data_IF_698501633774
#
_entry.id   IF_698501633774
#
_cell.length_a   1.000
_cell.length_b   1.000
_cell.length_c   1.000
_cell.angle_alpha   90.00
_cell.angle_beta   90.00
_cell.angle_gamma   90.00
#
_symmetry.space_group_name_H-M   'P 1'
#
loop_
_entity.id
_entity.type
_entity.pdbx_description
1 polymer ?
#
# COMPACT_ATOMS: atom_id res chain seq x y z
N UNK A 1 18.65 36.39 -0.65
CA UNK A 1 17.77 36.89 -2.30
C UNK A 1 16.91 37.64 -1.51
N UNK A 2 15.74 37.63 -0.69
CA UNK A 2 15.27 38.15 0.27
C UNK A 2 15.77 39.63 0.78
N UNK A 3 16.61 39.58 0.94
CA UNK A 3 17.60 41.09 1.29
C UNK A 3 18.03 41.83 0.41
N UNK A 4 17.69 41.58 -0.68
CA UNK A 4 18.28 42.33 -2.17
C UNK A 4 16.87 43.04 -2.77
N UNK A 5 15.48 42.62 -2.64
CA UNK A 5 14.31 42.99 -3.14
C UNK A 5 13.99 44.18 -1.66
N UNK A 6 13.94 44.04 -1.04
CA UNK A 6 13.31 44.98 0.07
C UNK A 6 13.94 46.37 0.18
N UNK A 7 15.65 46.06 -0.13
CA UNK A 7 16.37 47.25 -0.43
C UNK A 7 15.78 48.28 -1.57
N UNK A 8 15.47 47.96 -2.56
CA UNK A 8 15.26 48.95 -3.78
C UNK A 8 13.55 49.62 -3.25
N UNK A 9 12.77 49.16 -2.37
CA UNK A 9 11.75 49.75 -2.29
C UNK A 9 11.32 50.90 -1.19
N UNK A 10 12.82 50.77 -0.32
CA UNK A 10 12.87 51.74 0.76
C UNK A 10 13.67 52.96 0.30
N UNK A 11 13.43 53.07 -1.17
CA UNK A 11 14.53 54.03 -1.53
C UNK A 11 13.58 55.29 -2.37
N UNK A 12 12.26 55.08 -2.03
CA UNK A 12 11.24 55.86 -3.14
C UNK A 12 10.35 56.83 -2.26
N UNK A 13 10.17 56.55 -0.95
CA UNK A 13 9.36 57.47 -0.37
C UNK A 13 9.14 56.99 1.07
N UNK A 14 10.21 58.12 1.92
CA UNK A 14 10.12 58.24 3.25
C UNK A 14 11.21 59.10 3.78
N UNK A 15 10.85 60.08 5.03
CA UNK A 15 12.21 61.30 5.02
C UNK A 15 13.59 61.10 5.03
N UNK A 16 14.32 61.34 4.76
CA UNK A 16 16.28 61.13 5.39
C UNK A 16 16.59 60.53 6.44
N UNK A 17 15.93 61.19 7.37
CA UNK A 17 15.96 60.99 8.87
C UNK A 17 15.94 59.49 9.22
N UNK A 18 14.66 59.22 8.71
CA UNK A 18 14.58 57.97 9.40
C UNK A 18 15.34 56.77 9.07
N UNK A 19 15.89 56.61 7.71
CA UNK A 19 16.75 56.05 7.52
C UNK A 19 18.63 55.86 7.97
N UNK A 20 18.69 57.03 8.35
CA UNK A 20 19.42 57.29 9.01
C UNK A 20 19.85 56.97 10.84
N UNK A 21 18.72 56.89 10.64
CA UNK A 21 18.06 56.51 12.37
C UNK A 21 18.10 55.02 12.45
N UNK A 22 17.44 54.50 11.60
CA UNK A 22 17.29 53.12 11.22
C UNK A 22 18.97 52.50 11.22
N UNK A 23 19.76 53.06 10.36
CA UNK A 23 21.28 52.79 10.49
C UNK A 23 22.17 52.59 11.31
N UNK A 24 21.54 53.65 11.89
CA UNK A 24 22.03 54.23 13.40
C UNK A 24 21.34 53.32 14.52
N UNK A 25 20.71 52.63 14.81
CA UNK A 25 20.17 51.42 15.25
C UNK A 25 20.79 50.55 15.12
N UNK A 26 20.80 49.95 13.65
CA UNK A 26 21.24 48.69 13.23
C UNK A 26 22.66 48.54 13.54
N UNK A 27 23.59 49.48 13.30
CA UNK A 27 25.11 49.58 13.97
C UNK A 27 24.91 49.71 15.13
N UNK A 28 24.85 50.76 16.20
CA UNK A 28 24.21 49.84 17.32
C UNK A 28 24.08 48.65 17.75
N UNK A 29 23.12 48.12 17.25
CA UNK A 29 22.70 46.64 17.48
C UNK A 29 23.43 45.44 16.82
N UNK A 30 24.28 45.99 16.03
CA UNK A 30 25.39 45.11 15.29
C UNK A 30 26.54 44.85 16.23
N UNK A 31 27.08 46.69 16.81
CA UNK A 31 28.02 46.57 17.53
C UNK A 31 27.77 46.48 19.09
N UNK A 32 26.85 45.91 19.38
CA UNK A 32 25.35 45.36 20.60
C UNK A 32 26.10 44.13 20.61
N UNK A 33 25.63 43.53 19.30
CA UNK A 33 25.65 42.05 19.17
C UNK A 33 27.35 41.48 19.03
N UNK A 34 28.33 42.37 18.59
CA UNK A 34 30.04 41.93 18.59
C UNK A 34 30.03 42.13 19.91
N UNK A 35 30.06 42.93 20.81
CA UNK A 35 30.27 43.29 22.40
C UNK A 35 29.29 42.36 23.20
N UNK A 36 27.98 42.50 22.97
CA UNK A 36 27.46 41.65 23.73
C UNK A 36 28.35 40.06 23.76
N UNK A 37 28.79 39.79 25.20
CA UNK A 37 29.23 38.58 25.18
C UNK A 37 27.91 37.63 24.73
N UNK A 38 28.14 36.73 23.71
CA UNK A 38 27.71 35.46 23.42
C UNK A 38 27.50 34.69 24.61
N UNK A 39 25.86 34.81 24.88
CA UNK A 39 25.83 33.84 25.99
C UNK A 39 26.64 32.30 25.70
N UNK A 40 28.12 32.19 26.20
CA UNK A 40 28.06 30.77 26.74
C UNK A 40 27.51 30.44 27.19
N UNK A 41 26.75 29.27 26.38
CA UNK A 41 26.26 27.90 26.78
C UNK A 41 27.44 28.23 28.46
N UNK A 42 26.74 28.22 29.72
CA UNK A 42 27.48 27.71 30.59
C UNK A 42 28.51 26.55 30.85
N UNK A 43 29.88 26.78 30.04
CA UNK A 43 30.68 25.41 29.90
C UNK A 43 30.11 24.42 31.16
N UNK A 44 29.03 23.15 30.88
CA UNK A 44 29.19 22.06 31.36
C UNK A 44 30.14 22.27 32.17
N UNK A 45 30.36 22.47 33.33
CA UNK A 45 31.41 22.16 34.43
C UNK A 45 31.81 20.76 33.56
N UNK A 46 33.45 20.43 33.46
CA UNK A 46 34.12 19.47 32.92
C UNK A 46 33.38 18.65 34.27
N UNK A 47 32.86 17.83 34.10
CA UNK A 47 32.38 16.33 35.24
C UNK A 47 33.86 16.11 35.41
N UNK A 48 33.87 15.85 36.91
CA UNK A 48 34.90 15.35 37.52
C UNK A 48 34.98 13.65 36.67
N UNK A 49 36.00 13.03 37.02
CA UNK A 49 36.02 11.26 36.58
C UNK A 49 35.21 10.29 37.09
N UNK A 50 34.91 11.02 38.35
CA UNK A 50 33.91 10.76 39.87
C UNK A 50 32.06 10.70 39.41
N UNK A 51 32.00 11.97 38.63
CA UNK A 51 30.96 12.29 38.03
C UNK A 51 30.65 11.46 37.19
N UNK A 52 31.37 11.65 36.10
CA UNK A 52 31.33 10.43 34.90
C UNK A 52 31.28 9.25 35.31
N UNK A 53 31.80 8.57 35.68
CA UNK A 53 31.95 7.14 36.75
C UNK A 53 30.29 7.34 37.57
N UNK A 54 30.22 8.44 37.90
CA UNK A 54 28.08 7.92 39.00
C UNK A 54 27.37 8.14 37.87
N UNK A 55 27.07 9.00 36.44
CA UNK A 55 26.32 9.22 35.57
C UNK A 55 26.35 7.82 34.53
N UNK A 56 27.40 7.26 34.95
CA UNK A 56 27.54 6.48 34.09
C UNK A 56 26.79 4.99 34.99
N UNK A 57 26.83 4.76 35.99
CA UNK A 57 26.60 3.84 36.95
C UNK A 57 25.13 3.95 36.90
N UNK A 58 24.52 5.05 37.06
CA UNK A 58 23.18 5.84 37.22
C UNK A 58 22.33 5.80 35.81
N UNK A 59 23.29 5.82 34.53
CA UNK A 59 22.67 5.55 33.41
C UNK A 59 22.01 4.06 33.37
N UNK A 60 20.31 4.45 32.83
CA UNK A 60 19.85 3.17 32.45
C UNK A 60 18.93 4.05 31.29
N UNK A 61 19.07 3.19 29.55
CA UNK A 61 19.04 3.40 28.70
C UNK A 61 17.36 3.29 29.07
N UNK A 62 16.45 4.32 28.02
CA UNK A 62 14.99 3.66 28.76
C UNK A 62 14.82 2.65 27.28
N UNK A 63 13.69 1.79 27.56
CA UNK A 63 13.79 0.99 26.16
C UNK A 63 13.20 1.65 25.30
N UNK A 64 13.70 0.83 24.10
CA UNK A 64 13.39 1.53 22.75
C UNK A 64 12.01 1.40 22.50
N UNK A 65 10.93 0.46 23.02
CA UNK A 65 9.53 0.40 23.23
C UNK A 65 9.02 0.31 24.70
N UNK A 66 7.80 0.41 24.92
CA UNK A 66 7.15 0.21 26.61
C UNK A 66 6.99 -1.56 26.56
N UNK A 67 6.79 -1.89 27.32
CA UNK A 67 6.57 -3.04 27.83
C UNK A 67 5.23 -3.33 27.24
N UNK A 68 5.12 -5.11 26.36
CA UNK A 68 3.63 -5.32 25.56
C UNK A 68 3.07 -6.22 26.55
N UNK A 69 1.51 -6.04 26.98
CA UNK A 69 0.84 -7.38 27.42
C UNK A 69 1.07 -8.65 26.94
N UNK A 70 1.17 -9.68 27.91
CA UNK A 70 1.29 -10.96 26.92
C UNK A 70 0.46 -11.26 26.60
N UNK A 71 -0.82 -11.04 26.57
CA UNK A 71 -1.82 -10.67 26.24
C UNK A 71 -2.43 -10.37 24.52
N UNK A 72 -1.30 -9.49 24.35
CA UNK A 72 -1.72 -8.20 23.24
C UNK A 72 -1.45 -9.48 21.92
N UNK A 73 -2.78 -8.77 21.12
CA UNK A 73 -2.69 -10.20 20.33
C UNK A 73 -1.71 -9.98 19.18
N UNK A 74 -0.55 -8.78 19.04
CA UNK A 74 1.15 -9.29 18.35
C UNK A 74 1.92 -9.62 18.52
N UNK A 75 1.18 -10.64 19.95
CA UNK A 75 2.55 -11.78 20.30
C UNK A 75 1.74 -12.94 20.23
N UNK A 76 0.31 -13.01 20.42
CA UNK A 76 -0.46 -14.44 19.67
C UNK A 76 -0.61 -14.33 18.29
N UNK A 77 -0.29 -15.25 17.62
CA UNK A 77 -0.80 -15.34 16.09
C UNK A 77 -0.50 -16.73 15.81
N UNK A 78 -1.91 -16.85 14.92
CA UNK A 78 -2.21 -18.07 14.49
C UNK A 78 -1.28 -18.75 13.43
N UNK A 79 -0.75 -19.88 13.81
CA UNK A 79 0.33 -20.51 12.76
C UNK A 79 0.00 -21.41 12.02
N UNK A 80 0.26 -21.59 10.87
CA UNK A 80 0.13 -22.30 9.93
C UNK A 80 0.67 -23.14 9.43
N UNK A 81 0.30 -24.49 9.41
CA UNK A 81 1.06 -25.63 8.94
C UNK A 81 0.87 -25.89 7.78
N UNK A 82 2.48 -26.37 6.74
CA UNK A 82 1.68 -26.68 5.39
C UNK A 82 1.52 -25.78 4.14
N UNK A 83 0.74 -26.11 3.43
CA UNK A 83 0.70 -24.88 2.04
C UNK A 83 -1.08 -24.41 2.54
N UNK A 84 -0.88 -22.70 2.63
CA UNK A 84 -2.14 -22.71 2.38
C UNK A 84 -3.10 -22.43 1.31
N UNK A 85 -3.31 -23.64 1.37
CA UNK A 85 -4.51 -24.01 -0.15
C UNK A 85 -6.00 -23.65 0.22
N UNK A 86 -6.54 -24.36 -0.47
CA UNK A 86 -8.32 -24.63 -0.12
C UNK A 86 -8.22 -24.93 1.60
N UNK A 87 -7.52 -25.86 1.65
CA UNK A 87 -7.79 -26.47 3.01
C UNK A 87 -6.40 -26.04 3.71
N UNK A 88 -6.59 -25.75 5.04
CA UNK A 88 -5.31 -25.35 5.74
C UNK A 88 -5.08 -25.35 7.54
N UNK A 89 -4.19 -25.98 7.75
CA UNK A 89 -3.91 -26.30 8.85
C UNK A 89 -3.71 -24.92 10.21
N UNK A 90 -4.28 -24.90 10.59
CA UNK A 90 -4.50 -23.36 11.77
C UNK A 90 -4.22 -23.75 13.34
N UNK A 91 -2.71 -23.45 14.01
CA UNK A 91 -3.03 -24.37 15.12
C UNK A 91 -3.42 -25.02 15.47
N UNK A 92 -3.29 -26.54 14.42
CA UNK A 92 -3.08 -28.07 14.37
C UNK A 92 -4.46 -29.02 13.95
N UNK A 93 -5.46 -27.16 13.56
CA UNK A 93 -6.62 -27.61 13.25
C UNK A 93 -7.02 -27.52 12.11
N UNK A 94 -7.58 -28.58 11.05
CA UNK A 94 -7.74 -28.44 9.64
C UNK A 94 -8.90 -27.90 9.27
N UNK A 95 -9.10 -26.96 8.24
CA UNK A 95 -9.93 -25.78 7.98
C UNK A 95 -10.35 -25.75 6.85
N UNK A 96 -11.28 -24.75 6.65
CA UNK A 96 -11.50 -24.33 4.95
C UNK A 96 -11.15 -23.03 5.16
N UNK A 97 -9.97 -22.71 4.09
CA UNK A 97 -9.59 -21.45 4.00
C UNK A 97 -10.36 -20.55 3.69
N UNK A 98 -10.84 -19.21 4.00
CA UNK A 98 -11.26 -17.76 3.94
C UNK A 98 -10.46 -16.78 4.05
N UNK A 99 -9.02 -16.88 4.43
CA UNK A 99 -8.18 -15.97 5.56
C UNK A 99 -6.91 -15.88 4.53
N UNK A 100 -6.50 -16.66 3.00
CA UNK A 100 -5.42 -16.12 2.63
C UNK A 100 -5.77 -15.41 1.12
N UNK A 101 -5.14 -14.49 0.72
CA UNK A 101 -5.14 -13.95 -0.47
C UNK A 101 -4.87 -15.04 -1.84
N UNK A 102 -5.04 -16.80 -1.90
CA UNK A 102 -4.50 -17.26 -2.85
C UNK A 102 -5.66 -17.05 -4.07
N UNK A 103 -6.26 -16.33 -4.25
CA UNK A 103 -7.63 -16.30 -5.37
C UNK A 103 -7.51 -17.17 -6.21
N UNK A 104 -6.84 -17.25 -7.01
CA UNK A 104 -6.85 -18.84 -8.16
C UNK A 104 -6.09 -20.13 -7.57
N UNK A 105 -6.25 -20.03 -6.29
CA UNK A 105 -5.45 -21.27 -5.61
C UNK A 105 -4.69 -22.20 -6.43
N UNK A 106 -3.65 -21.31 -7.18
CA UNK A 106 -2.55 -21.43 -7.59
C UNK A 106 -1.08 -21.87 -6.61
N UNK A 107 -1.24 -21.41 -5.17
CA UNK A 107 -0.23 -21.43 -4.43
C UNK A 107 0.15 -23.46 -4.16
N UNK A 108 -0.78 -24.03 -4.26
CA UNK A 108 0.16 -25.32 -4.03
C UNK A 108 -0.39 -26.08 -5.59
N UNK A 109 -0.25 -25.28 -6.49
CA UNK A 109 -0.50 -26.44 -8.00
C UNK A 109 0.52 -26.61 -8.70
N UNK A 110 0.24 -28.03 -8.86
CA UNK A 110 1.39 -28.56 -8.88
C UNK A 110 2.38 -28.76 -10.27
N UNK A 111 1.81 -27.91 -11.17
CA UNK A 111 2.62 -27.26 -12.23
C UNK A 111 3.73 -26.24 -11.96
N UNK A 112 3.02 -25.32 -11.20
CA UNK A 112 4.02 -24.15 -10.41
C UNK A 112 4.98 -24.89 -9.95
N UNK A 113 4.76 -25.91 -8.58
CA UNK A 113 5.75 -26.38 -7.94
C UNK A 113 6.86 -27.22 -8.62
N UNK A 114 6.43 -27.91 -9.70
CA UNK A 114 7.49 -28.54 -10.36
C UNK A 114 8.39 -27.02 -11.49
N UNK A 115 7.88 -26.21 -11.69
CA UNK A 115 8.66 -25.54 -11.96
C UNK A 115 9.52 -24.37 -10.99
N UNK A 116 9.02 -24.58 -10.15
CA UNK A 116 10.03 -23.76 -8.61
C UNK A 116 10.89 -24.49 -8.86
N UNK A 117 10.54 -26.18 -8.56
CA UNK A 117 11.66 -27.06 -8.16
C UNK A 117 12.66 -27.06 -9.40
N UNK A 118 12.66 -27.38 -10.76
CA UNK A 118 13.00 -27.46 -11.26
C UNK A 118 14.36 -26.04 -11.67
N UNK A 119 13.54 -24.90 -11.16
CA UNK A 119 14.54 -23.66 -11.11
C UNK A 119 15.46 -23.46 -9.71
N UNK A 120 14.81 -24.10 -8.71
CA UNK A 120 15.86 -24.51 -7.31
C UNK A 120 16.89 -25.01 -7.74
N UNK A 121 16.75 -26.37 -8.69
CA UNK A 121 17.98 -27.04 -9.30
C UNK A 121 18.97 -26.29 -10.37
N UNK A 122 18.49 -25.37 -10.96
CA UNK A 122 19.17 -24.77 -11.78
C UNK A 122 20.21 -23.38 -11.23
N UNK A 123 18.90 -22.44 -10.05
CA UNK A 123 19.34 -21.44 -10.02
C UNK A 123 20.09 -21.65 -8.47
N UNK A 124 19.65 -22.76 -7.28
CA UNK A 124 19.79 -22.36 -6.23
C UNK A 124 18.75 -21.30 -5.72
N UNK A 125 19.18 -21.23 -3.82
CA UNK A 125 17.83 -20.63 -3.26
C UNK A 125 17.29 -18.94 -3.55
N UNK A 126 18.64 -18.41 -4.03
CA UNK A 126 18.58 -17.37 -4.29
C UNK A 126 19.36 -16.31 -5.07
N UNK A 127 20.19 -15.34 -4.91
CA UNK A 127 20.30 -14.54 -5.84
C UNK A 127 21.47 -13.69 -4.99
N UNK A 128 21.20 -13.64 -3.67
CA UNK A 128 21.68 -12.82 -2.48
C UNK A 128 22.16 -11.46 -3.28
N UNK A 129 21.40 -10.80 -4.19
CA UNK A 129 22.03 -9.51 -4.74
C UNK A 129 21.41 -8.84 -5.62
N UNK A 130 21.34 -7.46 -5.24
CA UNK A 130 20.23 -5.98 -6.35
C UNK A 130 19.98 -6.64 -7.89
N UNK A 131 19.54 -6.19 -8.36
CA UNK A 131 19.15 -6.41 -9.37
C UNK A 131 20.04 -5.43 -10.57
N UNK A 132 20.63 -4.27 -10.22
CA UNK A 132 21.29 -3.38 -11.03
C UNK A 132 23.12 -3.68 -10.84
N UNK A 133 23.13 -4.84 -10.12
CA UNK A 133 24.40 -5.43 -9.71
C UNK A 133 24.59 -6.86 -10.49
N UNK A 134 24.69 -7.76 -9.39
CA UNK A 134 24.86 -9.63 -10.21
C UNK A 134 23.31 -10.34 -9.72
N UNK A 135 22.69 -9.31 -9.26
CA UNK A 135 21.36 -10.41 -8.61
C UNK A 135 20.23 -10.51 -9.93
N UNK A 136 20.84 -9.91 -11.21
CA UNK A 136 19.79 -10.27 -12.28
C UNK A 136 19.78 -11.74 -13.22
N UNK A 137 19.25 -12.68 -12.70
CA UNK A 137 18.96 -13.77 -14.13
C UNK A 137 18.25 -13.95 -15.17
N UNK A 138 18.67 -14.72 -15.77
CA UNK A 138 17.54 -14.94 -16.90
C UNK A 138 16.18 -15.04 -16.78
N UNK A 139 16.19 -15.68 -16.01
CA UNK A 139 14.69 -16.09 -15.58
C UNK A 139 14.12 -14.85 -14.95
N UNK A 140 14.60 -13.51 -14.75
CA UNK A 140 13.77 -12.17 -14.34
C UNK A 140 13.58 -11.77 -15.62
N UNK A 141 13.88 -11.48 -16.48
CA UNK A 141 13.95 -11.14 -17.57
C UNK A 141 12.78 -11.28 -18.30
N UNK A 142 13.03 -12.62 -18.40
CA UNK A 142 11.60 -13.53 -18.74
C UNK A 142 10.31 -13.75 -18.37
N UNK A 143 10.20 -13.12 -16.64
CA UNK A 143 9.33 -12.71 -15.92
C UNK A 143 8.90 -11.16 -16.74
N UNK A 144 9.48 -10.43 -16.37
CA UNK A 144 9.41 -8.72 -16.62
C UNK A 144 8.56 -9.27 -18.70
N UNK A 145 9.45 -9.94 -18.91
CA UNK A 145 8.50 -9.70 -20.05
C UNK A 145 7.22 -10.21 -20.62
N UNK A 146 7.25 -11.28 -19.84
CA UNK A 146 5.64 -11.95 -19.81
C UNK A 146 4.95 -11.34 -18.85
N UNK A 147 4.98 -10.31 -18.05
CA UNK A 147 3.88 -9.93 -17.15
C UNK A 147 4.03 -8.15 -18.31
N UNK A 148 5.04 -7.78 -19.06
CA UNK A 148 4.65 -6.83 -19.97
C UNK A 148 3.39 -7.10 -21.38
N UNK A 149 3.97 -8.44 -21.58
CA UNK A 149 3.02 -9.03 -22.61
C UNK A 149 1.52 -9.88 -22.30
N UNK A 150 1.93 -9.87 -20.88
CA UNK A 150 0.31 -10.02 -20.30
C UNK A 150 -0.45 -8.76 -20.17
N UNK A 151 -0.57 -7.50 -19.36
CA UNK A 151 -0.56 -6.80 -18.90
C UNK A 151 -0.30 -5.73 -20.70
N UNK A 152 -0.20 -6.26 -21.88
CA UNK A 152 -0.15 -5.54 -22.85
C UNK A 152 0.83 -3.91 -22.53
N UNK A 153 1.90 -3.89 -22.55
CA UNK A 153 2.41 -3.02 -21.67
C UNK A 153 3.48 -3.03 -22.57
N UNK A 154 4.73 -1.94 -22.45
CA UNK A 154 5.69 -1.76 -23.28
C UNK A 154 6.44 -3.05 -22.70
N UNK A 155 7.00 -2.51 -21.34
CA UNK A 155 7.61 -3.08 -20.04
C UNK A 155 7.31 -3.53 -19.06
N UNK A 156 7.74 -4.09 -17.94
CA UNK A 156 7.78 -4.18 -16.76
C UNK A 156 9.03 -4.24 -15.74
N UNK A 157 8.60 -4.30 -14.85
CA UNK A 157 9.76 -4.03 -13.40
C UNK A 157 9.26 -5.13 -12.19
N UNK A 158 9.94 -5.89 -11.83
CA UNK A 158 9.69 -6.30 -11.15
C UNK A 158 10.83 -6.33 -9.42
N UNK A 159 9.82 -6.29 -8.39
CA UNK A 159 10.22 -6.02 -6.79
C UNK A 159 10.08 -7.28 -6.18
N UNK A 160 10.89 -7.59 -5.16
CA UNK A 160 10.93 -8.78 -4.40
C UNK A 160 9.77 -8.65 -3.30
N UNK A 161 9.38 -7.28 -3.18
CA UNK A 161 8.66 -7.40 -1.77
C UNK A 161 7.42 -6.27 -2.55
N UNK A 162 6.18 -7.07 -2.08
CA UNK A 162 5.03 -6.64 -2.85
C UNK A 162 4.73 -5.09 -2.22
N UNK A 163 5.27 -4.74 -0.68
CA UNK A 163 4.88 -3.54 -0.35
C UNK A 163 6.03 -2.96 -0.84
N UNK A 164 6.81 -2.90 -1.01
CA UNK A 164 7.90 -2.13 -1.62
C UNK A 164 7.56 -1.62 -2.98
N UNK A 165 7.01 -2.12 -3.98
CA UNK A 165 6.99 -2.15 -5.29
C UNK A 165 6.29 -0.41 -5.54
N UNK A 166 5.01 -0.65 -4.49
CA UNK A 166 4.01 1.21 -5.16
C UNK A 166 4.74 1.56 -4.26
N UNK A 167 5.47 1.83 -2.99
CA UNK A 167 5.96 2.21 -2.00
C UNK A 167 7.27 3.38 -2.23
N UNK A 168 8.16 2.63 -3.36
CA UNK A 168 9.35 2.98 -4.03
C UNK A 168 9.16 3.45 -5.46
N UNK A 169 7.94 3.04 -6.22
CA UNK A 169 7.60 3.64 -7.52
C UNK A 169 7.14 4.80 -7.79
N UNK A 170 6.53 5.41 -6.33
CA UNK A 170 5.57 6.76 -6.10
C UNK A 170 6.76 7.79 -5.72
N UNK A 171 7.74 7.81 -4.77
CA UNK A 171 8.99 8.79 -4.73
C UNK A 171 10.36 8.29 -6.01
N UNK A 172 9.83 7.40 -6.70
CA UNK A 172 10.70 7.58 -8.44
C UNK A 172 10.42 8.72 -9.42
N UNK A 173 9.43 8.72 -9.03
CA UNK A 173 8.74 9.82 -10.17
C UNK A 173 7.95 10.98 -9.34
N UNK A 174 6.99 11.47 -7.94
CA UNK A 174 6.66 12.53 -7.58
C UNK A 174 8.05 12.78 -6.70
N UNK A 175 8.20 14.29 -5.94
CA UNK A 175 9.24 14.61 -5.24
C UNK A 175 8.72 16.16 -4.48
N UNK A 176 9.56 16.55 -4.03
CA UNK A 176 9.12 17.96 -3.51
C UNK A 176 9.18 18.82 -3.80
N UNK A 177 8.15 19.50 -4.14
CA UNK A 177 7.45 20.35 -5.08
C UNK A 177 6.28 20.07 -5.88
N UNK A 178 6.26 18.75 -5.94
CA UNK A 178 4.80 18.10 -6.80
C UNK A 178 3.60 18.01 -6.06
N UNK A 179 2.86 17.71 -6.47
CA UNK A 179 1.28 17.46 -6.16
C UNK A 179 0.71 15.70 -6.11
N UNK A 180 0.25 15.36 -5.10
CA UNK A 180 -0.49 14.13 -5.48
C UNK A 180 -1.46 14.18 -4.92
N UNK A 181 -2.87 13.81 -5.72
CA UNK A 181 -4.07 13.74 -5.00
C UNK A 181 -4.28 12.28 -4.87
N UNK A 182 -5.12 11.77 -3.96
CA UNK A 182 -4.92 10.37 -3.21
C UNK A 182 -6.10 10.10 -2.56
N UNK A 183 -6.62 9.14 -2.96
CA UNK A 183 -8.17 8.61 -2.31
C UNK A 183 -7.81 8.51 -1.08
N UNK A 184 -8.78 8.51 -0.45
CA UNK A 184 -8.56 8.57 1.48
C UNK A 184 -8.73 6.96 1.95
N UNK A 185 -8.72 6.25 0.68
CA UNK A 185 -9.03 4.73 1.31
C UNK A 185 -7.83 3.64 1.16
N UNK A 186 -6.86 4.29 0.57
CA UNK A 186 -5.69 4.36 0.05
C UNK A 186 -5.01 3.14 0.91
N UNK A 187 -4.52 2.33 0.35
CA UNK A 187 -4.15 0.99 1.32
C UNK A 187 -2.50 1.50 2.17
N UNK A 188 -1.90 0.82 2.99
CA UNK A 188 -0.76 1.18 3.32
C UNK A 188 0.70 1.15 2.66
N UNK A 189 1.03 0.46 1.95
CA UNK A 189 1.98 0.71 0.92
C UNK A 189 1.79 2.34 0.13
N UNK A 190 0.83 2.11 -0.35
CA UNK A 190 0.33 3.89 -1.08
C UNK A 190 0.98 4.79 0.04
N UNK A 191 0.38 5.03 1.11
CA UNK A 191 0.30 5.84 2.51
C UNK A 191 2.21 5.99 2.31
N UNK A 192 2.96 5.05 2.62
CA UNK A 192 3.94 5.06 2.99
C UNK A 192 5.14 5.62 1.80
N UNK A 193 4.60 5.11 0.10
CA UNK A 193 4.95 6.15 -1.10
C UNK A 193 4.99 7.46 -0.60
N UNK A 194 3.50 8.11 -0.59
CA UNK A 194 3.64 9.52 -0.56
C UNK A 194 4.50 9.90 0.42
N UNK A 195 4.39 9.32 2.08
CA UNK A 195 5.74 9.93 3.19
C UNK A 195 6.96 9.99 2.58
N UNK A 196 7.59 8.88 1.49
CA UNK A 196 8.49 9.41 1.02
C UNK A 196 9.17 10.00 0.10
N UNK A 197 8.16 10.44 -0.88
CA UNK A 197 7.76 11.55 -1.63
C UNK A 197 8.31 12.76 -1.68
N UNK A 198 7.89 13.33 -0.17
CA UNK A 198 7.80 14.72 0.37
C UNK A 198 7.10 15.70 -0.57
N UNK A 199 6.25 15.24 -1.07
CA UNK A 199 5.49 15.79 -2.36
C UNK A 199 4.45 16.48 -1.50
N UNK A 200 3.48 17.51 -1.76
CA UNK A 200 2.62 17.74 -1.49
C UNK A 200 1.05 16.80 -1.81
N UNK A 201 0.43 16.66 -0.44
CA UNK A 201 -0.39 15.23 -0.35
C UNK A 201 -1.83 16.00 -0.53
N UNK A 202 -2.61 15.89 -1.54
CA UNK A 202 -4.12 16.17 -1.33
C UNK A 202 -5.11 15.46 -1.39
N UNK A 203 -5.94 14.72 -0.17
CA UNK A 203 -6.23 13.58 0.12
C UNK A 203 -7.76 14.00 -0.62
N UNK A 204 -8.87 13.58 -1.59
CA UNK A 204 -9.95 13.29 -1.88
C UNK A 204 -11.15 12.15 -0.97
N UNK A 205 -12.06 12.37 -0.70
CA UNK A 205 -13.14 11.37 0.00
C UNK A 205 -13.00 10.03 -1.31
N UNK A 206 -13.49 9.00 -0.27
CA UNK A 206 -13.19 7.87 -1.32
C UNK A 206 -14.20 7.73 -2.11
N UNK A 207 -13.68 7.30 -3.49
CA UNK A 207 -14.53 7.20 -4.80
C UNK A 207 -15.47 8.77 -5.36
N UNK A 208 -15.41 9.73 -4.39
CA UNK A 208 -15.51 10.91 -4.52
C UNK A 208 -15.33 11.70 -5.65
N UNK A 209 -15.61 11.39 -7.18
CA UNK A 209 -15.24 12.24 -8.09
C UNK A 209 -15.39 13.70 -8.13
N UNK A 210 -15.89 14.29 -7.28
CA UNK A 210 -17.01 15.87 -7.32
C UNK A 210 -15.69 16.46 -6.32
N UNK A 211 -15.51 15.82 -5.32
CA UNK A 211 -14.45 16.08 -4.61
C UNK A 211 -12.87 16.05 -4.78
N UNK A 212 -13.00 15.29 -5.75
CA UNK A 212 -11.80 15.11 -6.40
C UNK A 212 -11.92 16.28 -7.39
N UNK A 213 -12.22 16.46 -8.55
CA UNK A 213 -12.83 17.77 -9.26
C UNK A 213 -12.66 18.74 -8.59
N UNK A 214 -13.23 19.16 -7.13
CA UNK A 214 -12.98 20.13 -6.56
C UNK A 214 -11.70 20.64 -6.29
N UNK A 215 -10.54 19.89 -5.98
CA UNK A 215 -9.33 20.20 -5.57
C UNK A 215 -8.55 20.05 -6.76
N UNK A 216 -8.81 19.70 -7.62
CA UNK A 216 -8.27 19.64 -9.04
C UNK A 216 -8.17 21.03 -9.98
N UNK A 217 -9.51 21.56 -9.46
CA UNK A 217 -10.02 22.63 -10.28
C UNK A 217 -9.30 23.55 -8.63
N UNK A 218 -9.26 24.08 -7.32
CA UNK A 218 -8.56 24.62 -6.59
C UNK A 218 -6.77 24.82 -7.24
N UNK A 219 -6.43 23.48 -7.15
CA UNK A 219 -5.40 23.39 -8.02
C UNK A 219 -5.02 24.22 -9.28
N UNK A 220 -6.04 24.41 -10.39
CA UNK A 220 -5.58 24.99 -11.35
C UNK A 220 -6.02 26.70 -11.12
N UNK A 221 -6.77 26.93 -10.17
CA UNK A 221 -6.46 28.57 -9.77
C UNK A 221 -4.76 29.07 -8.99
N UNK A 222 -4.50 27.83 -8.18
CA UNK A 222 -3.08 28.20 -7.48
C UNK A 222 -2.11 28.39 -8.59
N UNK A 223 -2.49 27.38 -9.63
CA UNK A 223 -0.96 27.48 -10.81
C UNK A 223 -1.46 28.33 -11.18
N UNK A 224 -2.58 29.12 -11.46
CA UNK A 224 -2.81 30.54 -12.49
C UNK A 224 -2.04 31.69 -11.51
N UNK A 225 -2.33 31.34 -10.18
CA UNK A 225 -1.09 32.47 -9.44
C UNK A 225 0.65 32.14 -9.30
N UNK A 226 0.76 31.45 -9.85
CA UNK A 226 2.09 31.27 -9.83
C UNK A 226 2.83 30.36 -10.87
N UNK A 227 2.06 30.88 -12.02
CA UNK A 227 2.41 29.98 -13.39
C UNK A 227 4.41 29.52 -13.85
N UNK A 228 5.12 30.06 -13.04
CA UNK A 228 6.63 29.96 -12.88
C UNK A 228 6.51 28.38 -12.66
N UNK A 229 5.93 28.44 -11.10
CA UNK A 229 5.66 26.97 -10.26
C UNK A 229 5.43 26.19 -11.14
N UNK A 230 4.00 26.52 -11.56
CA UNK A 230 2.92 25.60 -12.14
C UNK A 230 4.18 25.03 -13.11
N UNK A 231 4.14 25.30 -14.23
CA UNK A 231 5.35 24.70 -15.24
C UNK A 231 6.25 23.66 -15.14
N UNK A 232 6.72 23.78 -13.35
CA UNK A 232 8.03 22.64 -13.13
C UNK A 232 7.24 21.53 -12.29
N UNK A 233 5.71 22.06 -11.49
CA UNK A 233 5.03 21.27 -10.97
C UNK A 233 4.37 20.32 -11.58
N UNK A 234 4.70 18.60 -10.98
CA UNK A 234 3.93 17.90 -11.80
C UNK A 234 2.99 17.18 -10.84
N UNK A 235 1.97 16.49 -10.96
CA UNK A 235 0.70 16.27 -10.96
C UNK A 235 0.13 15.18 -10.94
N UNK A 236 -0.12 14.08 -9.92
CA UNK A 236 -0.42 12.75 -9.98
C UNK A 236 -1.58 12.53 -9.21
N UNK A 237 -2.21 11.59 -9.62
CA UNK A 237 -3.57 11.26 -8.66
C UNK A 237 -2.81 9.17 -8.70
N UNK A 238 -3.21 8.85 -7.50
CA UNK A 238 -2.61 7.65 -7.09
C UNK A 238 -4.24 6.87 -6.54
N UNK A 239 -4.69 6.05 -6.88
CA UNK A 239 -5.80 4.70 -6.53
C UNK A 239 -5.09 3.84 -6.94
N UNK A 240 -6.27 2.51 -5.54
CA UNK A 240 -5.84 1.11 -6.27
C UNK A 240 -7.34 1.48 -7.19
N UNK A 241 -6.96 0.01 -7.66
CA UNK A 241 -8.37 -0.50 -9.07
C UNK A 241 -9.25 -1.28 -8.09
N UNK A 242 -9.23 -2.13 -7.21
CA UNK A 242 -10.24 -2.45 -6.14
C UNK A 242 -8.90 -2.43 -4.85
N UNK A 243 -10.33 -1.53 -4.00
CA UNK A 243 -9.59 -1.18 -2.76
C UNK A 243 -9.49 -2.02 -1.46
N UNK A 244 -7.91 -2.46 -1.13
CA UNK A 244 -7.64 -3.59 0.19
C UNK A 244 -8.56 -3.61 1.00
N UNK A 245 -9.04 -1.91 1.44
CA UNK A 245 -9.35 -1.66 3.05
C UNK A 245 -11.27 -1.52 2.50
N UNK A 246 -11.62 -1.02 1.79
CA UNK A 246 -13.14 -1.07 1.66
C UNK A 246 -13.87 -1.69 0.45
N UNK A 247 -13.11 -2.82 -0.09
CA UNK A 247 -13.80 -3.78 -1.51
C UNK A 247 -14.21 -3.00 -2.59
N UNK A 248 -14.47 -2.25 -2.46
CA UNK A 248 -14.83 -0.97 -3.59
C UNK A 248 -13.83 -0.71 -5.34
N UNK A 249 -14.15 -0.89 -5.99
CA UNK A 249 -13.75 -0.78 -7.45
C UNK A 249 -13.63 0.86 -7.67
N UNK A 250 -12.75 1.76 -7.88
CA UNK A 250 -12.10 2.98 -8.58
C UNK A 250 -13.12 2.90 -9.93
N UNK A 251 -13.85 4.18 -10.05
CA UNK A 251 -14.00 4.90 -11.59
C UNK A 251 -13.12 5.07 -12.40
N UNK A 252 -12.56 4.16 -12.44
CA UNK A 252 -11.22 4.44 -13.54
C UNK A 252 -12.03 5.23 -14.92
N UNK A 253 -12.90 5.42 -15.59
CA UNK A 253 -13.34 5.40 -16.84
C UNK A 253 -13.21 7.51 -16.36
N UNK A 254 -13.97 7.91 -15.01
CA UNK A 254 -14.17 9.24 -14.72
C UNK A 254 -12.98 9.70 -14.24
N UNK A 255 -12.10 9.00 -13.89
CA UNK A 255 -10.51 9.22 -13.38
C UNK A 255 -9.54 9.53 -14.58
N UNK A 256 -9.72 9.14 -15.67
CA UNK A 256 -9.23 9.12 -16.57
C UNK A 256 -10.05 10.08 -17.68
N UNK A 257 -11.23 10.62 -17.46
CA UNK A 257 -11.42 12.07 -18.01
C UNK A 257 -11.28 12.95 -16.78
N UNK A 258 -10.74 12.91 -15.81
CA UNK A 258 -10.22 14.03 -15.38
C UNK A 258 -8.50 14.57 -15.62
N UNK A 259 -7.80 13.31 -15.67
CA UNK A 259 -6.78 12.90 -16.27
C UNK A 259 -6.86 13.99 -17.37
N UNK A 260 -7.20 13.97 -18.58
CA UNK A 260 -6.82 14.48 -19.68
C UNK A 260 -7.65 16.06 -19.37
N UNK A 261 -8.88 16.50 -18.91
CA UNK A 261 -8.75 17.44 -18.61
C UNK A 261 -8.42 18.57 -17.91
N UNK A 262 -7.51 18.04 -16.21
CA UNK A 262 -6.49 18.54 -15.95
C UNK A 262 -4.99 18.52 -15.99
N UNK A 263 -4.40 17.00 -16.71
CA UNK A 263 -3.52 17.31 -17.22
C UNK A 263 -2.74 16.61 -16.21
N UNK A 264 -3.19 15.55 -15.43
CA UNK A 264 -2.37 14.90 -13.93
C UNK A 264 -2.15 13.60 -14.67
N UNK A 265 -1.79 12.69 -14.15
CA UNK A 265 -0.98 11.36 -14.43
C UNK A 265 -1.60 10.59 -13.45
N UNK A 266 -1.89 8.95 -13.55
CA UNK A 266 -2.68 8.30 -12.93
C UNK A 266 -1.58 7.35 -12.54
N UNK A 267 -1.60 7.11 -11.10
CA UNK A 267 -0.71 5.73 -10.78
C UNK A 267 -1.84 4.94 -10.21
N UNK A 268 -1.84 3.50 -10.74
CA UNK A 268 -3.12 2.76 -10.22
C UNK A 268 -2.05 1.43 -9.63
N UNK A 269 -3.16 1.07 -8.74
CA UNK A 269 -2.48 0.12 -8.09
C UNK A 269 -3.93 -1.29 -8.07
N UNK A 270 -3.20 -2.51 -8.55
CA UNK A 270 -3.91 -3.53 -8.96
C UNK A 270 -3.72 -4.92 -8.14
N UNK A 271 -3.47 -4.34 -7.16
CA UNK A 271 -2.59 -5.87 -6.66
C UNK A 271 -4.45 -6.49 -6.06
N UNK A 272 -5.37 -6.20 -5.70
CA UNK A 272 -6.80 -6.79 -5.44
C UNK A 272 -7.39 -7.05 -6.63
N UNK A 273 -7.10 -6.85 -7.74
CA UNK A 273 -8.03 -6.76 -9.39
C UNK A 273 -7.23 -7.59 -9.94
N UNK A 274 -6.07 -7.66 -10.06
CA UNK A 274 -5.10 -8.53 -10.92
C UNK A 274 -5.55 -10.00 -10.60
N UNK A 275 -5.27 -10.82 -11.97
CA UNK A 275 -5.71 -12.13 -11.80
C UNK A 275 -7.00 -12.07 -11.40
N UNK A 276 -7.85 -11.21 -11.21
CA UNK A 276 -9.66 -11.15 -10.77
C UNK A 276 -10.80 -10.36 -11.94
N UNK A 277 -9.90 -9.20 -12.02
CA UNK A 277 -11.00 -8.88 -13.24
C UNK A 277 -10.38 -8.66 -14.13
N UNK A 278 -11.20 -8.06 -15.20
CA UNK A 278 -11.35 -8.40 -16.67
C UNK A 278 -11.07 -9.86 -17.36
N UNK A 279 -11.67 -9.91 -18.81
CA UNK A 279 -11.90 -11.15 -19.14
C UNK A 279 -10.82 -12.08 -18.86
N UNK A 280 -9.55 -11.75 -19.12
CA UNK A 280 -8.61 -12.18 -19.32
C UNK A 280 -7.37 -11.94 -17.46
N UNK A 281 -7.77 -11.54 -16.76
CA UNK A 281 -7.49 -11.16 -15.27
C UNK A 281 -6.45 -10.00 -15.08
N UNK A 282 -6.64 -8.98 -15.96
CA UNK A 282 -5.51 -8.03 -16.59
C UNK A 282 -6.03 -6.67 -15.44
N UNK A 283 -7.10 -6.72 -14.54
CA UNK A 283 -7.65 -5.74 -13.70
C UNK A 283 -8.62 -4.94 -13.93
N UNK A 284 -8.54 -3.63 -13.55
CA UNK A 284 -9.57 -2.65 -13.37
C UNK A 284 -9.76 -2.20 -15.05
N UNK A 285 -8.39 -2.10 -15.65
CA UNK A 285 -8.27 -1.29 -16.96
C UNK A 285 -9.15 -2.29 -18.05
N UNK A 286 -8.95 -3.74 -18.16
CA UNK A 286 -9.57 -4.29 -18.76
C UNK A 286 -10.86 -4.55 -18.36
N UNK A 287 -11.29 -4.87 -17.12
CA UNK A 287 -12.79 -4.36 -16.80
C UNK A 287 -13.74 -3.40 -17.23
N UNK A 288 -13.45 -2.51 -17.11
CA UNK A 288 -13.88 -0.96 -17.98
C UNK A 288 -13.42 -0.88 -19.27
N UNK A 289 -12.62 -1.37 -20.14
CA UNK A 289 -12.34 -1.55 -21.45
C UNK A 289 -11.49 -0.06 -21.68
N UNK A 290 -10.68 0.22 -20.29
CA UNK A 290 -9.95 1.65 -20.49
C UNK A 290 -8.52 1.53 -21.08
N UNK A 291 -8.06 2.24 -22.47
CA UNK A 291 -6.80 1.48 -22.90
C UNK A 291 -5.97 1.92 -21.88
N UNK A 292 -5.14 1.28 -21.98
CA UNK A 292 -3.86 0.76 -21.33
C UNK A 292 -3.01 2.13 -20.86
N UNK A 293 -2.55 2.57 -22.19
CA UNK A 293 -1.75 3.63 -22.01
C UNK A 293 -2.47 5.09 -21.60
N UNK A 294 -3.78 5.07 -21.34
CA UNK A 294 -4.28 6.05 -20.44
C UNK A 294 -3.82 5.94 -19.39
N UNK A 295 -3.05 5.03 -18.80
CA UNK A 295 -2.44 5.37 -17.16
C UNK A 295 -1.33 5.27 -17.04
N UNK A 296 -0.56 6.13 -16.48
CA UNK A 296 0.92 5.90 -16.36
C UNK A 296 1.80 5.28 -15.99
N UNK A 297 1.46 4.49 -14.65
CA UNK A 297 1.73 3.27 -14.40
C UNK A 297 1.01 2.30 -13.77
N UNK A 298 1.17 1.39 -13.89
CA UNK A 298 0.41 0.32 -13.42
C UNK A 298 1.19 -0.72 -11.80
N UNK A 299 1.26 -0.60 -10.99
CA UNK A 299 1.44 -1.26 -10.26
C UNK A 299 0.89 -2.86 -9.11
N UNK A 300 1.13 -3.79 -9.16
CA UNK A 300 0.50 -5.01 -8.40
C UNK A 300 1.38 -5.92 -7.84
N UNK A 301 0.54 -6.72 -6.88
CA UNK A 301 1.61 -7.10 -6.21
C UNK A 301 1.40 -8.89 -6.66
N UNK A 302 2.35 -9.78 -6.67
CA UNK A 302 2.50 -11.28 -6.69
C UNK A 302 1.83 -12.24 -5.84
N UNK A 303 1.91 -11.54 -4.72
CA UNK A 303 1.61 -12.27 -3.83
C UNK A 303 -0.10 -12.70 -3.21
N UNK A 304 -1.03 -12.36 -4.68
CA UNK A 304 -2.09 -12.95 -5.01
C UNK A 304 -2.44 -13.77 -5.73
N UNK A 305 -2.89 -13.22 -6.56
CA UNK A 305 -3.53 -14.54 -7.73
C UNK A 305 -2.29 -15.56 -8.59
N UNK A 306 -0.81 -14.89 -7.88
CA UNK A 306 0.11 -15.09 -8.98
C UNK A 306 0.92 -16.70 -8.22
N UNK A 307 0.62 -16.74 -6.99
CA UNK A 307 1.10 -17.75 -6.55
C UNK A 307 3.08 -17.73 -6.26
N UNK A 308 3.74 -16.69 -5.62
CA UNK A 308 4.56 -15.85 -6.09
C UNK A 308 4.55 -14.63 -4.64
N UNK A 309 5.94 -13.91 -4.48
CA UNK A 309 5.78 -13.24 -3.91
C UNK A 309 6.82 -11.79 -4.63
N UNK A 310 6.74 -10.77 -4.19
CA UNK A 310 6.77 -9.38 -4.75
C UNK A 310 5.85 -8.83 -5.30
N UNK A 311 6.14 -8.33 -6.29
CA UNK A 311 5.30 -7.17 -7.37
C UNK A 311 5.55 -6.46 -8.19
N UNK A 312 5.16 -5.88 -9.52
CA UNK A 312 5.33 -5.42 -10.48
C UNK A 312 5.23 -4.15 -10.94
N UNK A 313 5.59 -2.98 -11.68
CA UNK A 313 4.51 -1.91 -12.09
C UNK A 313 5.49 -2.17 -13.94
N UNK A 314 4.34 -1.70 -14.27
CA UNK A 314 4.39 -2.05 -16.00
C UNK A 314 4.01 -0.74 -16.46
N UNK A 315 4.44 -0.55 -17.55
CA UNK A 315 3.59 0.89 -18.58
C UNK A 315 4.99 1.05 -19.71
N UNK A 316 5.03 2.20 -19.91
CA UNK A 316 6.01 2.83 -21.16
C UNK A 316 7.11 2.33 -20.97
N UNK A 317 8.35 2.19 -21.50
CA UNK A 317 9.54 1.40 -20.92
C UNK A 317 10.07 2.91 -20.69
N UNK A 318 10.18 4.03 -20.84
CA UNK A 318 10.92 5.32 -20.47
C UNK A 318 10.55 5.50 -19.07
N UNK A 319 9.25 4.87 -18.71
CA UNK A 319 8.94 4.98 -16.92
C UNK A 319 9.79 4.18 -16.18
N UNK A 320 9.32 2.76 -17.10
CA UNK A 320 9.92 1.81 -16.68
C UNK A 320 11.64 2.14 -15.93
N UNK A 321 12.17 2.51 -17.25
CA UNK A 321 13.78 2.78 -17.18
C UNK A 321 13.98 3.54 -16.12
N UNK A 322 13.30 4.35 -15.90
CA UNK A 322 13.69 5.85 -14.80
C UNK A 322 13.38 4.78 -13.40
N UNK A 323 12.43 3.91 -13.42
CA UNK A 323 12.22 3.05 -11.72
C UNK A 323 13.81 2.15 -12.16
N UNK A 324 14.03 1.21 -12.55
CA UNK A 324 15.18 0.59 -12.41
C UNK A 324 16.24 1.97 -11.99
N UNK A 325 16.39 3.01 -12.24
CA UNK A 325 17.42 3.96 -11.78
C UNK A 325 17.13 4.64 -10.58
N UNK A 326 16.22 4.59 -10.07
CA UNK A 326 15.50 5.58 -8.68
C UNK A 326 14.58 5.05 -7.82
N UNK A 327 14.03 3.61 -8.32
CA UNK A 327 13.16 2.98 -7.08
C UNK A 327 13.91 2.24 -6.67
N UNK A 328 14.02 2.69 -5.24
CA UNK A 328 14.96 2.54 -4.33
C UNK A 328 14.74 1.00 -3.36
N UNK A 329 13.68 0.16 -3.75
CA UNK A 329 13.29 -0.90 -3.32
C UNK A 329 13.79 -1.52 -4.37
N UNK A 330 13.99 -1.33 -6.03
CA UNK A 330 14.51 -1.98 -6.53
C UNK A 330 16.32 -1.90 -6.69
N UNK A 331 16.43 -0.70 -6.10
CA UNK A 331 17.95 -0.56 -6.35
C UNK A 331 18.88 -1.10 -4.95
N UNK A 332 18.13 -1.34 -3.69
CA UNK A 332 18.87 -1.53 -2.63
C UNK A 332 18.42 -2.89 -1.81
N UNK A 333 17.44 -3.83 -2.64
CA UNK A 333 17.20 -4.76 -2.00
C UNK A 333 17.78 -5.94 -2.78
N UNK A 334 17.92 -7.39 -1.90
CA UNK A 334 18.66 -8.72 -3.07
C UNK A 334 16.94 -8.85 -3.77
N UNK A 335 17.44 -9.43 -5.11
CA UNK A 335 16.30 -9.36 -6.32
C UNK A 335 15.15 -10.83 -5.84
N UNK A 336 14.49 -10.88 -6.19
CA UNK A 336 12.99 -12.30 -6.21
C UNK A 336 14.15 -13.17 -6.64
N UNK A 337 13.71 -14.58 -5.21
CA UNK A 337 13.99 -15.63 -5.60
C UNK A 337 14.14 -15.91 -7.22
N UNK A 338 14.87 -16.63 -7.82
CA UNK A 338 14.80 -17.19 -9.32
C UNK A 338 13.27 -18.73 -9.12
N UNK A 339 13.63 -19.04 -8.56
CA UNK A 339 12.29 -19.83 -8.25
C UNK A 339 10.82 -19.57 -8.41
N UNK A 340 10.49 -18.39 -7.37
CA UNK A 340 9.53 -17.46 -7.31
C UNK A 340 9.35 -16.79 -8.71
N UNK A 341 10.44 -16.30 -9.21
CA UNK A 341 9.84 -15.63 -10.53
C UNK A 341 9.48 -17.06 -11.97
N UNK A 342 10.05 -17.85 -11.68
CA UNK A 342 9.75 -19.63 -12.25
C UNK A 342 7.93 -19.73 -12.03
N UNK A 343 7.82 -19.63 -10.50
CA UNK A 343 6.57 -19.69 -10.50
C UNK A 343 5.26 -18.88 -11.11
N UNK A 344 6.07 -17.40 -10.49
CA UNK A 344 4.97 -16.54 -11.18
C UNK A 344 4.89 -16.69 -12.56
N UNK A 345 5.72 -17.07 -13.41
CA UNK A 345 5.55 -17.55 -14.88
C UNK A 345 4.92 -18.34 -15.34
N UNK A 346 4.81 -19.55 -14.38
CA UNK A 346 4.01 -21.17 -14.81
C UNK A 346 2.53 -20.52 -14.73
N UNK A 347 1.77 -19.55 -13.38
CA UNK A 347 1.09 -19.13 -12.82
C UNK A 347 0.33 -18.20 -14.07
N UNK A 348 1.17 -17.26 -14.78
CA UNK A 348 0.49 -16.65 -15.86
C UNK A 348 0.75 -17.57 -16.75
N UNK A 349 0.68 -18.42 -17.13
CA UNK A 349 0.80 -19.50 -18.02
C UNK A 349 -0.37 -20.21 -18.07
N UNK A 350 -0.93 -20.38 -16.90
CA UNK A 350 -2.35 -21.60 -16.55
C UNK A 350 -3.19 -20.29 -16.69
N UNK A 351 -3.26 -19.13 -16.44
CA UNK A 351 -4.08 -18.25 -16.24
C UNK A 351 -4.44 -17.48 -18.06
N UNK A 352 -3.50 -17.82 -18.76
CA UNK A 352 -3.80 -17.80 -20.53
C UNK A 352 -4.53 -19.07 -20.51
N UNK A 353 -3.56 -20.07 -20.37
CA UNK A 353 -4.47 -21.41 -20.88
C UNK A 353 -5.68 -22.00 -20.60
N UNK A 354 -6.33 -21.23 -19.72
CA UNK A 354 -7.28 -21.86 -19.09
C UNK A 354 -8.21 -20.57 -18.52
N UNK A 355 -8.48 -19.59 -19.39
CA UNK A 355 -9.50 -18.65 -19.35
C UNK A 355 -10.89 -18.94 -18.68
N UNK A 356 -10.86 -19.86 -18.46
CA UNK A 356 -12.25 -20.66 -17.02
C UNK A 356 -11.66 -20.56 -15.82
N UNK A 357 -10.71 -20.30 -15.78
CA UNK A 357 -9.89 -19.86 -13.85
C UNK A 357 -10.28 -18.45 -13.25
N UNK A 358 -11.13 -17.85 -14.24
CA UNK A 358 -11.45 -16.51 -13.79
C UNK A 358 -13.33 -16.53 -13.51
N UNK A 359 -14.07 -17.60 -13.10
CA UNK A 359 -15.16 -17.73 -12.79
C UNK A 359 -15.08 -17.04 -11.02
N UNK A 360 -14.13 -16.68 -10.45
CA UNK A 360 -14.06 -16.04 -9.00
C UNK A 360 -14.97 -15.18 -8.73
N UNK A 361 -15.73 -13.79 -9.81
CA UNK A 361 -16.48 -13.37 -9.90
C UNK A 361 -18.13 -13.64 -9.74
N UNK A 362 -18.10 -14.79 -9.78
CA UNK A 362 -19.18 -15.86 -9.43
C UNK A 362 -19.58 -16.04 -8.34
N UNK A 363 -17.84 -16.64 -7.74
CA UNK A 363 -18.34 -16.73 -5.78
C UNK A 363 -17.99 -16.31 -5.17
N UNK A 364 -17.54 -14.83 -5.75
CA UNK A 364 -17.70 -13.52 -4.63
C UNK A 364 -19.19 -13.12 -4.66
N UNK A 365 -19.70 -12.95 -5.99
CA UNK A 365 -21.29 -12.76 -5.73
C UNK A 365 -22.31 -13.80 -4.77
N UNK A 366 -22.03 -15.46 -5.06
CA UNK A 366 -22.37 -15.97 -4.27
C UNK A 366 -22.51 -15.76 -2.67
N UNK A 367 -20.64 -15.61 -2.37
CA UNK A 367 -20.83 -15.41 -1.15
C UNK A 367 -21.43 -14.05 -0.14
N UNK A 368 -21.16 -12.66 -1.03
CA UNK A 368 -21.91 -11.72 -0.98
C UNK A 368 -23.35 -11.88 -0.65
N UNK A 369 -24.72 -12.40 -1.26
CA UNK A 369 -25.78 -13.06 -1.62
C UNK A 369 -26.09 -13.81 0.08
N UNK A 370 -25.44 -14.78 0.11
CA UNK A 370 -25.68 -15.18 1.13
C UNK A 370 -25.38 -14.68 2.56
N UNK A 371 -24.18 -13.87 2.78
CA UNK A 371 -24.02 -13.24 4.13
C UNK A 371 -24.90 -12.35 4.70
N UNK A 372 -25.51 -11.43 3.79
CA UNK A 372 -25.86 -10.07 4.20
C UNK A 372 -27.34 -10.09 4.76
N UNK A 373 -28.37 -10.83 4.16
CA UNK A 373 -29.43 -11.46 4.52
C UNK A 373 -29.63 -12.45 5.91
N UNK A 374 -28.54 -13.15 6.58
CA UNK A 374 -28.53 -14.07 7.19
C UNK A 374 -27.68 -13.55 8.87
N UNK A 375 -27.02 -12.54 8.99
CA UNK A 375 -26.11 -12.44 10.04
C UNK A 375 -26.67 -10.66 10.49
N UNK A 376 -27.53 -11.03 11.80
CA UNK A 376 -28.06 -9.75 12.73
C UNK A 376 -26.31 -9.34 13.52
N UNK A 377 -25.98 -8.10 13.29
CA UNK A 377 -25.22 -7.72 14.18
C UNK A 377 -23.99 -7.25 13.10
N UNK A 378 -23.91 -7.64 12.34
CA UNK A 378 -22.78 -7.56 11.23
C UNK A 378 -23.12 -6.99 10.14
N UNK A 379 -22.43 -5.81 9.48
CA UNK A 379 -22.86 -5.61 8.11
C UNK A 379 -21.43 -6.20 7.26
N UNK A 380 -21.97 -6.32 6.32
CA UNK A 380 -20.91 -6.80 4.73
C UNK A 380 -20.58 -5.25 3.92
N UNK A 381 -19.23 -4.95 3.40
CA UNK A 381 -18.85 -4.20 3.27
C UNK A 381 -17.63 -4.49 1.77
N UNK A 382 -17.93 -4.20 0.82
CA UNK A 382 -17.61 -4.27 -0.80
C UNK A 382 -18.21 -4.79 -1.58
N UNK A 383 -17.34 -4.85 -2.63
CA UNK A 383 -18.34 -5.10 -4.15
C UNK A 383 -18.80 -6.86 -4.40
N UNK A 384 -19.53 -7.47 -4.88
CA UNK A 384 -19.91 -8.85 -5.18
C UNK A 384 -19.11 -9.12 -6.51
N UNK A 385 -17.84 -8.46 -6.86
CA UNK A 385 -17.01 -9.36 -7.32
C UNK A 385 -15.66 -9.22 -7.14
N UNK A 386 -15.74 -8.38 -5.63
CA UNK A 386 -14.01 -8.24 -4.62
C UNK A 386 -14.14 -9.75 -4.36
N UNK A 387 -12.58 -10.05 -4.01
CA UNK A 387 -11.84 -11.54 -4.30
C UNK A 387 -12.01 -11.58 -2.21
N UNK A 388 -11.80 -10.25 -1.76
CA UNK A 388 -11.79 -10.23 -0.47
C UNK A 388 -12.71 -9.14 0.28
N UNK A 389 -13.83 -9.63 0.76
CA UNK A 389 -14.74 -8.83 1.72
C UNK A 389 -14.85 -8.48 3.06
N UNK A 390 -15.18 -7.34 3.39
CA UNK A 390 -14.88 -7.35 5.13
C UNK A 390 -16.27 -7.02 5.67
N UNK A 391 -16.71 -7.80 6.70
CA UNK A 391 -17.85 -7.98 7.86
C UNK A 391 -17.31 -7.11 8.94
N UNK A 392 -17.58 -6.03 9.08
CA UNK A 392 -17.90 -4.54 10.23
C UNK A 392 -18.90 -5.26 11.32
N UNK A 393 -18.57 -4.54 12.42
CA UNK A 393 -19.86 -4.51 13.21
C UNK A 393 -20.93 -3.65 12.39
N UNK A 394 -22.28 -3.76 13.01
CA UNK A 394 -23.46 -2.70 12.55
C UNK A 394 -23.35 -1.43 13.38
N UNK A 395 -23.35 -2.00 14.84
CA UNK A 395 -23.10 -1.01 15.83
C UNK A 395 -21.69 -1.15 16.09
N UNK A 396 -20.35 -0.41 16.64
CA UNK A 396 -19.35 -0.45 17.20
C UNK A 396 -19.71 -0.49 18.63
N UNK A 397 -18.78 -0.80 19.15
CA UNK A 397 -19.23 -1.08 20.91
C UNK A 397 -18.44 0.17 21.56
N UNK A 398 -18.02 1.39 21.32
CA UNK A 398 -17.59 2.13 21.09
C UNK A 398 -16.09 2.61 21.27
N UNK A 399 -15.21 1.56 21.25
CA UNK A 399 -13.95 1.27 21.35
C UNK A 399 -13.55 0.74 20.40
N UNK A 400 -12.72 1.25 19.34
CA UNK A 400 -11.61 -0.28 18.57
C UNK A 400 -11.25 -1.25 18.95
N UNK A 401 -10.75 -1.29 20.33
CA UNK A 401 -10.03 -2.29 20.68
C UNK A 401 -10.88 -3.47 20.91
N UNK A 402 -12.04 -2.92 21.84
CA UNK A 402 -13.03 -3.94 22.31
C UNK A 402 -13.85 -4.50 20.44
N UNK A 403 -14.12 -3.37 19.88
CA UNK A 403 -14.46 -4.32 18.45
C UNK A 403 -13.73 -5.03 17.75
N UNK A 404 -12.24 -4.88 18.16
CA UNK A 404 -11.14 -5.87 17.51
C UNK A 404 -11.45 -7.03 18.04
N UNK A 405 -11.41 -6.78 19.75
CA UNK A 405 -11.92 -8.25 20.75
C UNK A 405 -13.20 -9.10 20.15
N UNK A 406 -14.28 -8.47 19.84
CA UNK A 406 -15.93 -8.94 19.63
C UNK A 406 -15.49 -9.92 18.06
N UNK A 407 -14.62 -9.20 17.11
CA UNK A 407 -14.76 -9.64 15.82
C UNK A 407 -13.92 -10.80 16.24
N UNK A 408 -12.15 -10.91 16.95
CA UNK A 408 -12.11 -12.28 16.96
C UNK A 408 -12.20 -12.76 17.78
N UNK A 409 -13.46 -12.74 18.54
CA UNK A 409 -14.29 -13.65 19.26
C UNK A 409 -14.85 -14.27 18.17
N UNK A 410 -15.57 -13.82 17.33
CA UNK A 410 -15.99 -13.99 16.04
C UNK A 410 -15.14 -15.59 15.10
N UNK A 411 -14.24 -14.80 15.27
CA UNK A 411 -13.22 -16.09 14.11
C UNK A 411 -12.82 -16.81 14.98
N UNK A 412 -12.28 -17.06 15.95
CA UNK A 412 -12.18 -18.04 16.79
C UNK A 412 -13.17 -19.23 16.97
N UNK A 413 -14.57 -18.86 17.25
CA UNK A 413 -15.74 -19.47 17.31
C UNK A 413 -15.71 -20.28 15.47
N UNK A 414 -15.27 -19.68 15.14
CA UNK A 414 -15.50 -19.97 13.39
C UNK A 414 -14.42 -21.50 13.00
N UNK A 415 -13.32 -20.61 13.65
CA UNK A 415 -11.88 -21.82 13.93
C UNK A 415 -12.01 -23.17 14.51
N UNK A 416 -12.54 -22.76 15.22
CA UNK A 416 -13.31 -24.39 16.42
C UNK A 416 -13.65 -25.00 15.49
N UNK A 417 -14.94 -24.20 14.39
CA UNK A 417 -15.54 -25.17 13.67
C UNK A 417 -15.11 -25.63 12.20
N UNK A 418 -13.59 -25.65 11.88
CA UNK A 418 -13.28 -25.31 11.02
C UNK A 418 -13.15 -24.81 9.75
N UNK A 419 -13.64 -22.96 10.20
CA UNK A 419 -13.43 -22.46 9.11
C UNK A 419 -12.23 -21.43 9.59
N UNK A 420 -11.57 -21.07 8.74
CA UNK A 420 -10.55 -20.22 8.86
C UNK A 420 -10.91 -18.84 8.41
N UNK A 421 -10.75 -17.84 9.17
CA UNK A 421 -11.19 -16.62 8.64
C UNK A 421 -9.80 -15.15 9.56
N UNK A 422 -9.38 -14.54 8.89
CA UNK A 422 -8.58 -13.38 9.46
C UNK A 422 -9.10 -11.67 9.34
N UNK A 423 -8.50 -11.34 10.53
CA UNK A 423 -8.91 -10.26 11.08
C UNK A 423 -8.18 -9.01 9.98
N UNK A 424 -9.24 -8.07 9.79
CA UNK A 424 -8.00 -7.22 9.03
C UNK A 424 -7.47 -6.33 10.13
N UNK A 425 -6.24 -6.26 9.79
CA UNK A 425 -4.79 -5.57 10.55
C UNK A 425 -4.52 -4.34 10.06
N UNK A 426 -4.48 -3.27 10.79
CA UNK A 426 -3.76 -1.96 10.50
C UNK A 426 -2.70 -1.55 11.56
N UNK A 427 -2.05 -0.37 11.41
CA UNK A 427 -1.39 0.14 12.43
C UNK A 427 -2.06 1.22 12.75
N UNK A 428 -2.38 1.45 13.80
CA UNK A 428 -3.56 2.79 14.36
C UNK A 428 -2.43 3.59 14.46
N UNK A 429 -1.37 3.58 14.91
CA UNK A 429 -0.59 4.70 15.36
C UNK A 429 0.14 5.75 13.44
N UNK A 430 0.32 4.92 12.56
CA UNK A 430 1.03 5.10 11.53
C UNK A 430 -0.19 4.95 10.20
N UNK A 431 -1.00 4.83 9.91
CA UNK A 431 -2.26 4.62 9.29
C UNK A 431 -3.32 5.80 9.47
N UNK A 432 -3.04 6.79 8.50
CA UNK A 432 -3.40 8.25 8.20
C UNK A 432 -5.09 8.33 8.70
N UNK A 433 -5.83 6.81 7.55
CA UNK A 433 -6.94 6.81 7.67
C UNK A 433 -7.94 5.27 7.98
N UNK A 434 -7.64 5.41 9.26
CA UNK A 434 -8.28 3.94 9.30
C UNK A 434 -9.41 3.19 9.39
N UNK A 435 -9.47 2.04 8.63
CA UNK A 435 -10.74 1.63 8.17
C UNK A 435 -11.43 0.81 9.41
N UNK A 436 -12.48 1.12 9.61
CA UNK A 436 -13.51 0.37 11.02
C UNK A 436 -13.21 -1.15 10.88
N UNK A 437 -12.64 -1.65 11.97
CA UNK A 437 -12.11 -3.01 12.48
C UNK A 437 -12.92 -3.72 11.52
N UNK A 438 -12.94 -5.03 11.55
CA UNK A 438 -13.85 -6.28 9.99
C UNK A 438 -12.75 -7.18 10.01
N UNK A 439 -13.03 -8.23 9.95
CA UNK A 439 -13.32 -9.78 9.66
C UNK A 439 -13.05 -9.53 7.66
N UNK A 440 -12.05 -9.95 7.28
CA UNK A 440 -11.69 -10.35 5.75
C UNK A 440 -11.77 -11.70 6.05
N UNK A 441 -13.03 -11.96 4.77
CA UNK A 441 -13.23 -12.94 3.83
C UNK A 441 -13.07 -13.27 2.55
N UNK A 442 -12.27 -14.25 2.49
CA UNK A 442 -11.33 -14.47 1.19
C UNK A 442 -12.15 -15.09 0.42
N UNK A 443 -13.02 -14.90 -1.14
CA UNK A 443 -13.00 -15.92 -1.73
C UNK A 443 -12.10 -17.02 -2.19
N UNK A 444 -11.78 -17.69 -3.22
CA UNK A 444 -10.81 -18.84 -3.81
C UNK A 444 -11.74 -19.27 -4.70
N UNK A 445 -11.28 -19.77 -5.99
CA UNK A 445 -11.64 -20.34 -7.43
C UNK A 445 -11.88 -22.05 -6.80
N UNK A 446 -11.07 -22.41 -5.88
CA UNK A 446 -11.54 -23.85 -4.78
C UNK A 446 -12.35 -24.44 -4.00
N UNK A 447 -13.02 -23.04 -3.68
CA UNK A 447 -13.68 -23.14 -2.54
C UNK A 447 -15.23 -23.95 -3.39
N UNK A 448 -16.10 -24.41 -2.57
CA UNK A 448 -17.43 -25.60 -3.47
C UNK A 448 -18.73 -24.32 -2.70
N UNK A 449 -19.44 -24.06 -2.98
CA UNK A 449 -20.78 -23.80 -2.75
C UNK A 449 -21.43 -24.20 -1.79
N UNK A 450 -21.27 -25.59 -1.08
CA UNK A 450 -21.42 -26.12 0.30
C UNK A 450 -20.88 -25.50 1.14
N UNK A 451 -19.52 -25.52 0.69
CA UNK A 451 -18.45 -24.89 1.82
C UNK A 451 -18.74 -23.11 2.19
N UNK A 452 -18.87 -22.45 1.13
CA UNK A 452 -19.32 -20.88 1.06
C UNK A 452 -20.84 -21.03 1.87
N UNK A 453 -21.53 -21.95 1.99
CA UNK A 453 -23.17 -21.88 2.66
C UNK A 453 -22.63 -22.31 4.26
N UNK A 454 -21.60 -23.29 4.11
CA UNK A 454 -21.10 -23.49 5.39
C UNK A 454 -20.53 -22.94 6.33
N UNK A 455 -19.64 -21.91 5.69
CA UNK A 455 -19.21 -21.07 6.49
C UNK A 455 -20.10 -19.52 7.00
N UNK A 456 -21.14 -19.53 5.95
CA UNK A 456 -21.54 -18.33 5.76
C UNK A 456 -22.84 -18.76 7.23
N UNK A 457 -23.18 -19.78 7.48
CA UNK A 457 -23.94 -20.64 8.50
C UNK A 457 -23.09 -20.41 9.66
N UNK A 458 -21.82 -20.57 9.33
CA UNK A 458 -21.12 -20.65 10.75
C UNK A 458 -20.97 -19.52 11.39
N UNK A 459 -20.62 -18.34 10.58
CA UNK A 459 -20.04 -16.99 11.12
C UNK A 459 -21.61 -16.49 11.67
N UNK A 460 -22.75 -16.59 10.71
CA UNK A 460 -23.85 -16.11 11.71
C UNK A 460 -24.18 -16.78 13.03
N UNK A 461 -23.93 -18.14 13.13
CA UNK A 461 -24.09 -18.72 14.45
C UNK A 461 -23.02 -18.02 15.57
N UNK A 462 -21.71 -17.76 15.13
CA UNK A 462 -20.67 -17.29 16.32
C UNK A 462 -21.32 -15.85 16.32
N UNK A 463 -22.06 -14.64 15.31
CA UNK A 463 -22.63 -13.41 15.40
C UNK A 463 -23.92 -13.74 16.68
N UNK A 464 -24.52 -14.91 16.01
CA UNK A 464 -25.46 -15.17 17.00
C UNK A 464 -25.50 -15.16 18.82
N UNK A 465 -24.25 -15.80 18.78
CA UNK A 465 -23.72 -16.37 20.12
C UNK A 465 -23.32 -15.27 20.95
N UNK A 466 -22.15 -14.24 20.31
CA UNK A 466 -21.04 -13.25 20.62
C UNK A 466 -22.14 -11.99 20.81
N UNK A 467 -22.69 -11.66 19.54
CA UNK A 467 -23.39 -10.29 19.28
C UNK A 467 -24.74 -9.94 20.84
N UNK A 468 -24.74 -10.74 21.44
CA UNK A 468 -26.32 -10.62 22.05
C UNK A 468 -25.97 -10.01 23.73
#
# INVERSE_FOLDING_TARGET
SIFFFQWKILKTRLNPSYHLILEGILILWIIRLLFSKTYKLQERSDLTEKEKEELIEEWQPEPLVPPVSKDHPSQNYDVVTGPPSHKIIVNGKECINFGSFNFLGLLDNERVKQKALASLRKYGVGTCGPRGFYGTFDVHLELEERLAKFMRTEEAIIYSYGFATIASAIPAYSKRGDIVFVDEASCFSIQKGLQASRSFIKYFKHNDMEDLERLLKEQELEDQKNPRKARVTRRFIVVEGLYMNTADICPLPELVKLKYKYKVRIFLEESMSFGVLGEHGRGVTEHFGVNIDDIDLISANMENAVASIGGFCCGRSFVIDHQRLSGQGYCFSASLPPMLASAAIEALNIMEEDPGIHPHTVKCSTLLAFVPHLIPGLKVVGEAFAPALHLQLENSTGSRESDVRTLRSIIDYCLDRQIALTQARYLDKEERFLPPPSIRVVATVEQTEEEIEKAASCIREAALTILK
#
